data_IF_015148674623
#
_entry.id   IF_015148674623
#
_cell.length_a   1.000
_cell.length_b   1.000
_cell.length_c   1.000
_cell.angle_alpha   90.00
_cell.angle_beta   90.00
_cell.angle_gamma   90.00
#
_symmetry.space_group_name_H-M   'P 1'
#
loop_
_entity.id
_entity.type
_entity.pdbx_description
1 polymer ?
#
# COMPACT_ATOMS: atom_id res chain seq x y z
N UNK A 1 -6.06 -14.94 -41.15
CA UNK A 1 -5.44 -15.37 -40.29
C UNK A 1 -4.86 -14.18 -39.46
N UNK A 2 -5.39 -14.46 -37.88
CA UNK A 2 -5.12 -13.57 -37.24
C UNK A 2 -3.88 -14.02 -36.32
N UNK A 3 -2.44 -13.51 -35.88
CA UNK A 3 -1.42 -13.99 -35.06
C UNK A 3 -2.15 -14.01 -33.66
N UNK A 4 -2.25 -15.08 -32.78
CA UNK A 4 -2.00 -15.04 -31.57
C UNK A 4 -0.71 -14.21 -30.62
N UNK A 5 -0.65 -13.03 -30.52
CA UNK A 5 0.37 -12.32 -29.91
C UNK A 5 1.18 -13.31 -28.60
N UNK A 6 2.36 -13.72 -28.69
CA UNK A 6 3.54 -14.13 -27.95
C UNK A 6 3.34 -14.03 -26.42
N UNK A 7 3.22 -15.02 -25.70
CA UNK A 7 3.63 -15.33 -24.39
C UNK A 7 4.47 -15.04 -23.72
N UNK A 8 5.29 -14.03 -23.22
CA UNK A 8 6.68 -13.76 -22.71
C UNK A 8 6.78 -14.96 -21.71
N UNK A 9 7.69 -15.86 -22.23
CA UNK A 9 7.95 -17.15 -21.24
C UNK A 9 9.05 -16.34 -20.54
N UNK A 10 9.06 -16.35 -19.34
CA UNK A 10 10.27 -16.33 -18.22
C UNK A 10 9.53 -16.96 -16.76
N UNK A 11 10.25 -17.57 -16.13
CA UNK A 11 9.69 -17.64 -14.31
C UNK A 11 9.15 -16.55 -14.21
N UNK A 12 10.23 -15.65 -14.00
CA UNK A 12 10.20 -14.39 -13.15
C UNK A 12 9.34 -13.03 -13.83
N UNK A 13 9.22 -12.95 -15.12
CA UNK A 13 7.89 -12.34 -15.93
C UNK A 13 6.99 -12.53 -15.48
N UNK A 14 6.46 -13.94 -15.29
CA UNK A 14 5.30 -14.67 -15.03
C UNK A 14 4.82 -14.04 -13.33
N UNK A 15 5.40 -14.41 -12.77
CA UNK A 15 5.30 -14.13 -11.24
C UNK A 15 5.18 -12.49 -11.56
N UNK A 16 5.78 -11.55 -12.26
CA UNK A 16 5.44 -10.14 -12.10
C UNK A 16 4.50 -9.43 -12.88
N UNK A 17 3.99 -11.09 -14.08
CA UNK A 17 3.09 -10.96 -14.91
C UNK A 17 1.36 -10.57 -14.13
N UNK A 18 1.86 -12.16 -13.01
CA UNK A 18 0.55 -12.49 -11.90
C UNK A 18 0.56 -11.47 -10.85
N UNK A 19 1.14 -10.80 -10.19
CA UNK A 19 0.93 -9.65 -9.31
C UNK A 19 1.20 -8.44 -10.15
N UNK A 20 1.04 -8.27 -11.92
CA UNK A 20 0.58 -7.17 -12.36
C UNK A 20 -0.84 -7.66 -13.37
N UNK A 21 -1.21 -8.74 -13.18
CA UNK A 21 -2.08 -9.15 -13.69
C UNK A 21 -3.82 -9.38 -12.82
N UNK A 22 -3.87 -7.81 -11.80
CA UNK A 22 -4.73 -7.16 -12.24
C UNK A 22 -6.69 -7.52 -11.91
N UNK A 23 -6.69 -8.75 -11.94
CA UNK A 23 -8.01 -9.54 -12.00
C UNK A 23 -8.40 -10.55 -10.85
N UNK A 24 -7.48 -10.59 -9.82
CA UNK A 24 -7.51 -11.45 -8.97
C UNK A 24 -7.55 -11.14 -7.40
N UNK A 25 -6.91 -9.72 -7.80
CA UNK A 25 -6.60 -8.67 -6.53
C UNK A 25 -7.39 -7.52 -6.40
N UNK A 26 -8.73 -7.30 -7.05
CA UNK A 26 -9.68 -6.57 -6.89
C UNK A 26 -10.67 -7.23 -6.49
N UNK A 27 -10.75 -7.38 -5.14
CA UNK A 27 -11.61 -5.91 -4.50
C UNK A 27 -11.02 -5.85 -2.94
N UNK A 28 -10.85 -7.19 -2.65
CA UNK A 28 -10.90 -7.69 -0.99
C UNK A 28 -9.19 -7.96 -0.38
N UNK A 29 -8.31 -8.72 -1.20
CA UNK A 29 -7.11 -8.48 -0.34
C UNK A 29 -6.13 -7.68 -0.99
N UNK A 30 -6.19 -7.09 -1.80
CA UNK A 30 -5.10 -5.43 -2.18
C UNK A 30 -5.55 -4.94 -0.83
N UNK A 31 -6.15 -4.40 -0.24
CA UNK A 31 -6.40 -3.42 1.07
C UNK A 31 -5.53 -4.18 2.39
N UNK A 32 -5.47 -5.95 2.52
CA UNK A 32 -4.56 -6.04 3.42
C UNK A 32 -3.09 -5.99 3.00
N UNK A 33 -2.60 -5.80 1.85
CA UNK A 33 -1.42 -6.18 1.49
C UNK A 33 -0.76 -4.58 1.38
N UNK A 34 -1.60 -3.30 1.14
CA UNK A 34 -1.31 -2.13 1.00
C UNK A 34 -1.03 -2.34 2.43
N UNK A 35 -2.25 -2.39 3.27
CA UNK A 35 -2.10 -2.08 4.74
C UNK A 35 -0.89 -2.98 5.56
N UNK A 36 -0.29 -3.89 5.39
CA UNK A 36 0.85 -4.80 5.72
C UNK A 36 1.79 -3.55 5.70
N UNK A 37 2.04 -3.54 4.17
CA UNK A 37 3.76 -3.13 3.52
C UNK A 37 3.12 -1.65 4.34
N UNK A 38 2.42 -0.53 4.50
CA UNK A 38 3.05 0.59 5.16
C UNK A 38 3.22 0.45 6.38
N UNK A 39 2.52 -0.68 6.93
CA UNK A 39 2.72 -1.06 8.71
C UNK A 39 3.89 -1.70 8.59
N UNK A 40 4.69 -1.73 7.65
CA UNK A 40 6.31 -2.58 7.39
C UNK A 40 6.96 -1.35 7.53
N UNK A 41 6.74 -0.36 6.83
CA UNK A 41 7.52 1.19 6.12
C UNK A 41 7.68 1.90 7.22
N UNK A 42 5.98 1.95 8.16
CA UNK A 42 6.51 2.83 9.36
C UNK A 42 6.90 2.10 10.48
N UNK A 43 7.44 0.98 10.80
CA UNK A 43 7.56 0.28 11.47
C UNK A 43 9.56 0.20 11.47
N UNK A 44 9.97 -0.04 10.30
CA UNK A 44 11.60 0.69 9.55
C UNK A 44 11.74 1.93 10.46
N UNK A 45 10.54 3.00 9.76
CA UNK A 45 11.14 4.04 10.03
C UNK A 45 11.23 4.49 11.66
N UNK A 46 9.81 3.79 12.14
CA UNK A 46 10.06 4.18 14.06
C UNK A 46 11.42 3.54 14.28
N UNK A 47 11.90 2.54 13.64
CA UNK A 47 13.12 1.15 13.91
C UNK A 47 14.25 2.34 13.68
N UNK A 48 14.64 3.13 12.84
CA UNK A 48 15.22 4.16 12.10
C UNK A 48 15.83 4.73 13.67
N UNK A 49 14.17 5.19 13.57
CA UNK A 49 14.72 6.95 14.63
C UNK A 49 15.42 6.48 16.20
N UNK A 50 14.72 5.47 16.53
CA UNK A 50 15.58 4.33 17.67
C UNK A 50 16.75 4.10 17.31
N UNK A 51 17.37 3.42 16.76
CA UNK A 51 18.46 3.66 15.46
C UNK A 51 19.49 4.58 15.69
N UNK A 52 18.38 6.21 15.46
CA UNK A 52 19.23 7.38 15.20
C UNK A 52 19.59 8.03 16.59
N UNK A 53 18.70 7.63 17.38
CA UNK A 53 18.97 8.64 18.84
C UNK A 53 19.66 7.77 19.62
N UNK A 54 19.67 6.13 19.63
CA UNK A 54 20.89 5.74 20.58
C UNK A 54 22.18 5.18 20.00
N UNK A 55 22.36 5.55 18.27
CA UNK A 55 23.88 6.02 17.77
C UNK A 55 23.93 7.58 18.11
N UNK A 56 23.69 7.99 18.23
CA UNK A 56 24.06 9.81 18.60
C UNK A 56 24.21 9.81 20.32
N UNK A 57 23.05 8.62 20.98
CA UNK A 57 23.29 9.32 22.37
C UNK A 57 25.22 8.19 22.79
N UNK A 58 25.40 7.67 22.41
CA UNK A 58 26.67 6.49 21.95
C UNK A 58 27.56 7.85 21.56
N UNK A 59 27.61 8.47 20.45
CA UNK A 59 28.97 9.21 20.06
C UNK A 59 29.36 10.65 20.62
N UNK A 60 28.50 11.17 21.10
CA UNK A 60 28.43 12.33 22.01
C UNK A 60 28.34 11.84 23.33
N UNK A 61 28.95 11.21 24.38
CA UNK A 61 29.29 11.16 25.68
C UNK A 61 29.39 12.41 26.51
N UNK A 62 28.67 13.52 25.95
CA UNK A 62 28.67 14.88 26.34
C UNK A 62 27.47 15.63 26.82
N UNK A 63 27.00 16.58 27.58
CA UNK A 63 25.87 17.19 27.58
C UNK A 63 25.15 17.53 26.44
N UNK A 64 26.24 17.99 25.52
CA UNK A 64 25.73 18.10 23.72
C UNK A 64 24.72 17.02 23.10
N UNK A 65 25.15 16.09 23.37
CA UNK A 65 24.70 14.88 22.75
C UNK A 65 23.69 14.48 22.98
N UNK A 66 23.22 14.73 24.80
CA UNK A 66 21.95 14.52 25.05
C UNK A 66 21.11 15.47 24.68
N UNK A 67 21.07 16.72 24.35
CA UNK A 67 20.32 17.47 23.87
C UNK A 67 20.01 17.24 21.90
N UNK A 68 21.40 16.93 21.08
CA UNK A 68 21.26 16.57 20.08
C UNK A 68 20.39 15.32 19.89
N UNK A 69 20.03 14.33 20.93
CA UNK A 69 19.60 13.27 20.60
C UNK A 69 18.01 13.05 20.90
N UNK A 70 17.73 14.62 22.10
CA UNK A 70 16.40 14.79 22.06
C UNK A 70 15.65 15.30 21.20
N UNK A 71 16.67 16.18 20.53
CA UNK A 71 16.16 16.78 18.97
C UNK A 71 15.97 16.02 17.93
N UNK A 72 16.93 14.55 17.65
CA UNK A 72 16.47 13.74 17.07
C UNK A 72 15.42 13.05 17.21
N UNK A 73 15.12 13.03 18.62
CA UNK A 73 14.39 12.01 19.23
C UNK A 73 12.93 12.67 18.62
N UNK A 74 12.53 14.00 18.78
CA UNK A 74 11.49 14.39 18.54
C UNK A 74 11.49 14.87 17.29
N UNK A 75 12.13 15.17 16.39
CA UNK A 75 11.94 15.07 14.97
C UNK A 75 11.66 13.88 14.33
N UNK A 76 12.38 13.10 14.73
CA UNK A 76 11.87 11.52 14.32
C UNK A 76 11.08 10.77 14.63
N UNK A 77 10.08 11.40 16.22
CA UNK A 77 8.91 11.00 16.66
C UNK A 77 7.91 11.57 15.46
N UNK A 78 8.14 13.09 15.24
CA UNK A 78 7.08 14.17 14.42
C UNK A 78 7.36 13.30 12.95
N UNK A 79 8.34 12.67 12.18
CA UNK A 79 8.41 12.31 11.24
C UNK A 79 7.64 11.08 11.07
N UNK A 80 7.96 10.26 11.90
CA UNK A 80 7.05 9.11 12.18
C UNK A 80 5.25 9.29 12.43
N UNK A 81 4.76 10.21 12.94
CA UNK A 81 3.44 10.59 13.04
C UNK A 81 3.11 10.91 12.08
N UNK A 82 3.82 11.92 10.94
CA UNK A 82 3.49 12.66 9.74
C UNK A 82 3.22 11.31 8.70
N UNK A 83 4.77 10.72 8.66
CA UNK A 83 4.22 9.07 7.79
C UNK A 83 3.41 8.30 8.16
N UNK A 84 2.69 8.02 9.53
CA UNK A 84 1.30 7.69 9.80
C UNK A 84 0.05 8.37 9.20
N UNK A 85 -0.11 9.88 9.59
CA UNK A 85 -0.72 10.23 8.96
C UNK A 85 -0.99 10.31 7.48
N UNK A 86 -0.07 10.38 6.83
CA UNK A 86 0.07 9.98 5.28
C UNK A 86 -0.26 8.87 5.05
N UNK A 87 0.31 7.56 5.56
CA UNK A 87 -0.14 6.24 5.54
C UNK A 87 -1.60 5.95 5.25
N UNK A 88 -2.36 6.68 6.58
CA UNK A 88 -3.62 6.65 6.90
C UNK A 88 -4.37 7.08 5.72
N UNK A 89 -4.22 8.21 4.98
CA UNK A 89 -4.90 8.99 4.29
C UNK A 89 -4.50 8.27 2.59
N UNK A 90 -3.63 7.99 2.34
CA UNK A 90 -3.26 6.93 1.53
C UNK A 90 -3.91 5.90 1.58
N UNK A 91 -4.13 5.08 2.39
CA UNK A 91 -5.31 3.65 2.59
C UNK A 91 -6.58 4.38 2.88
N UNK A 92 -7.46 5.10 2.80
CA UNK A 92 -8.05 5.73 2.62
C UNK A 92 -8.58 5.97 1.16
N UNK A 93 -7.46 6.76 0.53
CA UNK A 93 -8.14 7.56 -0.87
C UNK A 93 -7.84 5.70 -1.48
N UNK A 94 -7.20 5.08 -1.62
CA UNK A 94 -7.01 3.60 -2.29
C UNK A 94 -8.47 2.66 -1.93
N UNK A 95 -9.13 3.25 -0.77
CA UNK A 95 -9.92 2.17 0.04
C UNK A 95 -11.54 2.82 -0.75
N UNK A 96 -11.49 4.05 -1.12
CA UNK A 96 -12.41 5.01 -1.89
C UNK A 96 -12.55 5.08 -3.09
N UNK A 97 -11.98 4.37 -3.83
CA UNK A 97 -11.13 4.25 -5.37
C UNK A 97 -11.53 2.67 -5.74
N UNK A 98 -11.40 2.30 -4.87
CA UNK A 98 -11.71 0.25 -5.01
C UNK A 98 -13.07 0.17 -5.03
N UNK A 99 -13.85 1.16 -4.23
CA UNK A 99 -14.78 0.94 -3.79
C UNK A 99 -16.10 1.26 -4.41
N UNK A 100 -15.67 2.37 -5.40
CA UNK A 100 -16.27 3.29 -6.15
C UNK A 100 -16.25 2.04 -7.59
N UNK A 101 -15.11 1.42 -7.86
CA UNK A 101 -14.95 0.08 -8.98
C UNK A 101 -15.82 -1.15 -8.53
N UNK A 102 -16.33 -1.38 -7.54
CA UNK A 102 -16.78 -2.04 -7.14
C UNK A 102 -18.53 -2.31 -7.59
N UNK A 103 -18.56 -0.62 -6.68
CA UNK A 103 -20.22 -0.39 -6.89
C UNK A 103 -20.49 -0.15 -8.38
N UNK A 104 -19.65 0.30 -9.57
CA UNK A 104 -19.83 0.44 -11.12
C UNK A 104 -19.77 -1.40 -11.06
N UNK A 105 -19.18 -2.05 -10.65
CA UNK A 105 -19.31 -3.13 -11.56
C UNK A 105 -20.62 -4.44 -11.03
N UNK A 106 -21.03 -4.15 -9.89
CA UNK A 106 -22.63 -4.14 -9.36
C UNK A 106 -23.43 -3.90 -10.22
N UNK A 107 -23.70 -3.04 -10.68
CA UNK A 107 -24.42 -1.71 -11.45
C UNK A 107 -24.54 -2.32 -12.61
N UNK A 108 -23.80 -3.24 -13.31
CA UNK A 108 -23.33 -3.25 -14.56
C UNK A 108 -24.12 -5.05 -14.30
N UNK A 109 -23.74 -5.56 -14.04
CA UNK A 109 -24.61 -6.86 -13.40
C UNK A 109 -25.99 -6.54 -13.37
N UNK A 110 -26.79 -5.76 -12.38
CA UNK A 110 -28.00 -5.86 -12.62
C UNK A 110 -28.57 -5.40 -13.75
N UNK A 111 -28.42 -4.43 -14.32
CA UNK A 111 -28.31 -4.34 -15.85
C UNK A 111 -28.43 -5.23 -17.03
N UNK A 112 -27.58 -6.66 -16.80
CA UNK A 112 -27.38 -7.75 -17.60
C UNK A 112 -28.72 -8.41 -17.11
N UNK A 113 -29.00 -8.71 -15.81
CA UNK A 113 -29.39 -9.53 -15.38
C UNK A 113 -31.44 -8.87 -15.89
N UNK A 114 -31.68 -7.85 -15.48
CA UNK A 114 -32.77 -7.10 -16.26
C UNK A 114 -33.09 -7.23 -17.27
N UNK A 115 -32.32 -7.18 -18.44
CA UNK A 115 -32.24 -7.47 -20.03
C UNK A 115 -32.56 -9.39 -19.99
N UNK A 116 -31.94 -9.74 -19.35
CA UNK A 116 -31.92 -11.52 -19.45
C UNK A 116 -33.25 -11.94 -18.85
N UNK A 117 -33.81 -11.58 -18.30
CA UNK A 117 -35.55 -11.23 -17.78
C UNK A 117 -36.45 -10.50 -18.70
N UNK A 118 -36.22 -9.58 -19.43
CA UNK A 118 -37.06 -9.38 -20.26
C UNK A 118 -36.81 -9.43 -22.14
N UNK A 119 -35.49 -10.68 -21.97
CA UNK A 119 -35.46 -11.01 -23.30
C UNK A 119 -35.90 -12.30 -23.34
N UNK A 120 -36.65 -12.39 -22.38
CA UNK A 120 -37.45 -14.17 -21.93
C UNK A 120 -38.83 -13.99 -21.79
N UNK A 121 -39.74 -13.19 -22.05
CA UNK A 121 -40.98 -12.74 -22.25
C UNK A 121 -41.10 -11.82 -23.71
#
# INVERSE_FOLDING_TARGET
>A
MRRPLERPQGPGARFLWDLLSFERLMTGQVIHLVYWAGLGVIAVMAFGVLGATVGVAIREGTILGVLLALAVLAVGLLGVGVAVLLWRSFCEFYVAVFRISEDLSVLRKDVEDERARQGRS
#
